data_IF_387327407201
#
_entry.id   IF_387327407201
#
_cell.length_a   1.000
_cell.length_b   1.000
_cell.length_c   1.000
_cell.angle_alpha   90.00
_cell.angle_beta   90.00
_cell.angle_gamma   90.00
#
_symmetry.space_group_name_H-M   'P 1'
#
loop_
_entity.id
_entity.type
_entity.pdbx_description
1 polymer ?
#
# COMPACT_ATOMS: atom_id res chain seq x y z
N UNK A 1 0.38 0.33 -7.32
CA UNK A 1 1.95 1.17 -7.70
C UNK A 1 3.11 0.47 -6.79
N UNK A 2 2.79 0.95 -5.58
CA UNK A 2 3.47 0.51 -4.14
C UNK A 2 3.64 -0.90 -3.80
N UNK A 3 3.13 -1.56 -3.90
CA UNK A 3 3.11 -3.42 -4.02
C UNK A 3 4.24 -4.07 -4.97
N UNK A 4 3.90 -3.07 -6.57
CA UNK A 4 4.78 -3.56 -7.15
C UNK A 4 6.24 -3.21 -7.21
N UNK A 5 6.07 -1.91 -6.87
CA UNK A 5 7.57 -1.02 -6.41
C UNK A 5 8.21 -1.87 -5.24
N UNK A 6 7.56 -2.22 -4.24
CA UNK A 6 8.08 -3.67 -3.29
C UNK A 6 8.32 -4.69 -4.31
N UNK A 7 8.06 -5.49 -4.43
CA UNK A 7 7.80 -6.78 -4.93
C UNK A 7 9.50 -6.59 -5.44
N UNK A 8 9.54 -5.69 -6.41
CA UNK A 8 10.85 -5.54 -7.10
C UNK A 8 12.26 -3.97 -6.59
N UNK A 9 11.57 -4.21 -5.11
CA UNK A 9 12.82 -3.05 -4.45
C UNK A 9 14.24 -3.75 -4.35
N UNK A 10 14.28 -4.87 -3.89
CA UNK A 10 15.18 -5.79 -3.69
C UNK A 10 16.42 -5.73 -4.92
N UNK A 11 15.70 -6.25 -6.02
CA UNK A 11 16.58 -6.14 -7.30
C UNK A 11 16.85 -4.73 -7.73
N UNK A 12 15.78 -3.72 -7.74
CA UNK A 12 15.97 -2.32 -8.12
C UNK A 12 17.10 -1.47 -7.70
N UNK A 13 16.76 -1.19 -6.08
CA UNK A 13 17.60 -0.14 -5.54
C UNK A 13 19.26 -0.78 -5.15
N UNK A 14 19.38 -2.18 -5.34
CA UNK A 14 21.19 -2.19 -5.66
C UNK A 14 21.56 -2.36 -6.99
N UNK A 15 20.74 -2.15 -8.05
CA UNK A 15 21.21 -2.13 -9.46
C UNK A 15 21.36 -0.51 -9.67
N UNK A 16 20.20 0.27 -8.89
CA UNK A 16 19.85 1.59 -9.45
C UNK A 16 21.14 2.56 -8.11
N UNK A 17 21.05 1.72 -7.60
CA UNK A 17 21.63 3.02 -6.21
C UNK A 17 23.45 2.29 -5.87
N UNK A 18 23.88 1.02 -5.66
CA UNK A 18 24.50 0.55 -5.59
C UNK A 18 24.61 -0.76 -4.55
N UNK A 19 25.50 -2.39 -4.31
CA UNK A 19 24.82 -3.08 -3.53
C UNK A 19 25.20 -2.55 -2.18
N UNK A 20 25.84 -1.15 -1.69
CA UNK A 20 25.92 -0.69 -0.72
C UNK A 20 24.69 -0.48 0.23
N UNK A 21 23.35 -0.72 -0.94
CA UNK A 21 21.65 -0.17 -0.66
C UNK A 21 20.91 -1.37 -0.47
N UNK A 22 21.58 -2.62 -0.53
CA UNK A 22 20.41 -3.93 -0.51
C UNK A 22 19.47 -3.78 0.46
N UNK A 23 20.27 -3.03 2.23
CA UNK A 23 18.86 -3.36 3.02
C UNK A 23 17.65 -2.59 3.20
N UNK A 24 18.42 -1.01 1.77
CA UNK A 24 17.11 -0.60 1.65
C UNK A 24 15.76 -1.20 0.74
N UNK A 25 16.55 -2.21 0.13
CA UNK A 25 15.51 -2.92 -1.02
C UNK A 25 14.70 -3.77 0.07
N UNK A 26 15.00 -4.92 0.93
CA UNK A 26 14.44 -5.12 2.06
C UNK A 26 13.50 -4.08 2.90
N UNK A 27 13.99 -2.92 3.08
CA UNK A 27 12.97 -2.02 4.21
C UNK A 27 11.99 -1.35 2.75
N UNK A 28 11.72 -1.39 1.88
CA UNK A 28 11.30 -1.51 0.48
C UNK A 28 10.08 -2.22 0.80
N UNK A 29 10.50 -3.63 0.78
CA UNK A 29 9.39 -4.73 0.71
C UNK A 29 8.22 -4.61 1.95
N UNK A 30 8.99 -4.33 3.18
CA UNK A 30 8.36 -3.99 4.56
C UNK A 30 7.07 -2.67 4.21
N UNK A 31 7.47 -1.69 3.79
CA UNK A 31 6.97 -0.70 3.39
C UNK A 31 5.95 -0.63 2.51
N UNK A 32 5.98 -1.68 1.76
CA UNK A 32 4.76 -2.48 0.66
C UNK A 32 3.80 -3.06 1.54
N UNK A 33 3.67 -3.40 2.83
CA UNK A 33 2.79 -3.98 3.25
C UNK A 33 2.06 -3.01 4.00
N UNK A 34 2.50 -1.47 3.68
CA UNK A 34 1.31 -0.68 4.29
C UNK A 34 0.59 0.16 3.04
N UNK A 35 0.32 -0.92 1.86
CA UNK A 35 -0.04 -0.33 0.80
C UNK A 35 -1.56 0.31 1.12
N UNK A 36 -2.28 -0.74 2.39
CA UNK A 36 -3.71 -0.92 1.96
C UNK A 36 -4.14 0.30 2.85
N UNK A 37 -3.37 0.52 4.45
CA UNK A 37 -3.75 1.61 4.95
C UNK A 37 -3.65 3.14 4.21
N UNK A 38 -1.95 3.18 3.46
CA UNK A 38 -1.55 4.30 3.00
C UNK A 38 -2.87 4.91 1.83
N UNK A 39 -3.38 4.10 1.23
CA UNK A 39 -4.50 3.94 0.03
C UNK A 39 -5.71 4.54 0.99
N UNK A 40 -6.25 4.28 2.00
CA UNK A 40 -7.31 4.59 2.93
C UNK A 40 -7.02 6.18 3.43
N UNK A 41 -5.78 6.38 4.12
CA UNK A 41 -5.68 7.12 4.54
C UNK A 41 -5.83 8.68 3.28
N UNK A 42 -5.10 8.10 2.27
CA UNK A 42 -5.35 9.57 0.78
C UNK A 42 -6.55 9.81 0.68
N UNK A 43 -7.48 9.13 0.91
CA UNK A 43 -8.79 9.13 0.32
C UNK A 43 -9.61 9.52 1.82
N UNK A 44 -9.21 9.50 2.94
CA UNK A 44 -9.80 9.80 4.09
C UNK A 44 -9.69 10.95 4.55
N UNK A 45 -8.21 11.82 4.51
CA UNK A 45 -7.96 13.02 4.76
C UNK A 45 -8.37 14.09 4.00
N UNK A 46 -8.56 13.94 2.68
CA UNK A 46 -9.36 14.88 1.95
C UNK A 46 -10.39 14.95 2.23
N UNK A 47 -11.35 13.66 2.49
CA UNK A 47 -12.67 13.75 2.56
C UNK A 47 -13.27 14.60 3.76
N UNK A 48 -12.62 14.29 4.93
CA UNK A 48 -13.01 15.27 6.25
C UNK A 48 -12.71 16.34 6.00
N UNK A 49 -11.11 17.04 5.38
CA UNK A 49 -11.39 18.24 4.99
C UNK A 49 -12.46 18.77 4.54
N UNK A 50 -13.13 18.44 3.39
CA UNK A 50 -13.86 18.98 2.52
C UNK A 50 -15.47 18.43 3.54
N UNK A 51 -15.70 17.71 4.08
CA UNK A 51 -16.75 17.60 4.85
C UNK A 51 -16.65 18.76 5.89
N UNK A 52 -15.18 19.73 6.35
CA UNK A 52 -15.63 20.85 7.42
C UNK A 52 -15.04 20.11 8.93
N UNK A 53 -14.63 18.21 8.60
CA UNK A 53 -14.35 17.60 10.32
C UNK A 53 -13.17 17.76 10.62
N UNK A 54 -12.93 18.99 10.74
CA UNK A 54 -11.60 19.38 11.06
C UNK A 54 -10.92 18.94 12.92
N UNK A 55 -11.99 18.81 13.51
CA UNK A 55 -11.74 18.12 14.73
C UNK A 55 -11.19 16.42 14.57
N UNK A 56 -12.13 16.37 13.59
CA UNK A 56 -12.10 14.42 13.37
C UNK A 56 -10.32 14.63 12.81
N UNK A 57 -9.96 15.01 11.96
CA UNK A 57 -8.97 15.14 11.58
C UNK A 57 -7.54 15.84 12.35
N UNK A 58 -7.92 16.86 12.81
CA UNK A 58 -7.02 16.59 14.49
C UNK A 58 -6.53 15.74 15.11
N UNK A 59 -7.99 14.76 15.45
CA UNK A 59 -7.70 14.00 16.62
C UNK A 59 -7.21 12.43 15.77
N UNK A 60 -7.20 12.39 14.80
CA UNK A 60 -6.82 11.09 13.35
C UNK A 60 -4.94 11.59 13.40
N UNK A 61 -4.62 12.93 13.10
CA UNK A 61 -3.03 13.00 13.13
C UNK A 61 -2.73 13.23 14.08
N UNK A 62 -3.12 13.17 15.52
CA UNK A 62 -2.72 13.29 16.95
C UNK A 62 -2.50 11.89 17.51
N UNK A 63 -3.53 11.08 17.22
CA UNK A 63 -3.29 9.89 17.74
C UNK A 63 -2.46 8.84 16.54
N UNK A 64 -2.27 9.07 15.53
CA UNK A 64 -1.26 8.84 14.33
C UNK A 64 0.05 9.38 15.08
N UNK A 65 0.79 10.75 15.46
CA UNK A 65 2.00 10.85 16.03
C UNK A 65 2.01 10.05 17.16
N UNK A 66 1.17 10.23 18.33
CA UNK A 66 1.24 9.61 19.50
C UNK A 66 2.05 8.23 18.97
N UNK A 67 0.84 7.39 18.50
CA UNK A 67 0.92 5.98 18.51
C UNK A 67 2.53 6.17 17.64
N UNK A 68 2.81 6.63 16.49
CA UNK A 68 4.15 7.11 15.87
C UNK A 68 5.29 7.07 17.08
N UNK A 69 4.96 7.71 17.59
CA UNK A 69 6.39 8.23 18.75
C UNK A 69 6.17 7.27 19.86
N UNK A 70 5.10 6.29 20.11
CA UNK A 70 5.63 5.00 21.42
C UNK A 70 6.00 4.36 20.45
N UNK A 71 5.55 3.56 19.48
CA UNK A 71 6.23 2.33 18.48
C UNK A 71 7.39 2.68 17.79
N UNK A 72 7.67 3.98 17.55
CA UNK A 72 9.15 4.37 16.85
C UNK A 72 10.16 4.15 18.36
N UNK A 73 9.48 4.82 19.65
CA UNK A 73 10.61 4.82 20.71
C UNK A 73 10.88 3.03 21.35
N UNK A 74 9.64 2.76 21.70
CA UNK A 74 9.87 1.18 21.71
C UNK A 74 10.65 0.16 20.84
N UNK A 75 10.74 0.62 19.53
CA UNK A 75 11.85 -0.03 18.28
C UNK A 75 12.93 0.05 18.50
N UNK A 76 13.50 1.14 18.91
CA UNK A 76 14.84 2.30 19.01
C UNK A 76 15.81 0.99 19.42
N UNK A 77 15.51 0.22 20.56
CA UNK A 77 16.80 -0.09 21.10
C UNK A 77 16.93 -1.51 19.98
N UNK A 78 15.75 -1.82 19.15
CA UNK A 78 16.49 -3.29 18.21
C UNK A 78 17.09 -2.71 16.83
N UNK A 79 17.01 -1.60 16.51
CA UNK A 79 17.70 -0.81 15.10
C UNK A 79 16.80 -0.77 14.25
N UNK A 80 17.11 0.04 13.18
CA UNK A 80 16.76 0.49 12.20
C UNK A 80 15.21 -0.16 11.90
N UNK A 81 15.84 -1.65 11.32
CA UNK A 81 14.88 -2.25 10.76
C UNK A 81 13.43 -2.55 11.82
N UNK A 82 13.66 -2.75 13.21
CA UNK A 82 12.47 -2.95 14.64
C UNK A 82 12.05 -1.54 13.67
N UNK A 83 12.59 -0.79 13.73
CA UNK A 83 11.91 0.94 13.73
C UNK A 83 10.67 0.72 12.57
N UNK A 84 11.44 0.18 10.94
CA UNK A 84 10.65 0.15 9.89
C UNK A 84 9.73 -0.16 10.23
N UNK A 85 9.28 -1.75 10.62
CA UNK A 85 8.43 -2.59 11.11
C UNK A 85 7.50 -2.12 11.73
N UNK A 86 7.60 -1.52 12.95
CA UNK A 86 6.49 -0.61 13.49
C UNK A 86 6.09 0.37 13.18
N UNK A 87 6.17 0.93 11.79
CA UNK A 87 5.56 1.59 10.67
C UNK A 87 4.30 0.85 10.45
N UNK A 88 4.64 -0.19 10.21
CA UNK A 88 3.45 -1.72 9.94
C UNK A 88 2.22 -1.48 10.48
N UNK A 89 2.52 -2.14 11.75
CA UNK A 89 0.86 -1.99 13.12
C UNK A 89 0.84 -0.88 12.84
N UNK A 90 1.58 0.29 13.49
CA UNK A 90 0.58 1.80 13.76
C UNK A 90 -0.14 2.01 12.75
N UNK A 91 0.55 1.77 10.81
CA UNK A 91 -0.40 1.86 10.05
C UNK A 91 -1.95 1.31 9.78
N UNK A 92 -2.07 -0.12 10.79
CA UNK A 92 -2.57 -0.69 10.54
C UNK A 92 -3.65 -0.59 11.99
N UNK A 93 -2.94 -0.07 13.23
CA UNK A 93 -3.82 0.18 14.23
C UNK A 93 -5.09 1.39 14.10
N UNK A 94 -4.70 2.47 13.27
CA UNK A 94 -5.04 3.82 12.80
C UNK A 94 -5.78 3.03 11.90
N UNK A 95 -6.58 2.62 11.38
CA UNK A 95 -7.34 2.20 10.30
C UNK A 95 -8.65 2.51 10.93
N UNK A 96 -8.95 1.20 11.50
CA UNK A 96 -10.49 1.49 12.20
C UNK A 96 -10.88 2.60 12.22
N UNK A 97 -10.19 3.56 13.59
CA UNK A 97 -10.31 5.06 13.74
C UNK A 97 -10.75 5.57 12.38
N UNK A 98 -10.01 5.43 11.58
CA UNK A 98 -9.66 6.41 10.09
C UNK A 98 -11.44 5.75 9.26
N UNK A 99 -11.98 4.78 9.54
CA UNK A 99 -12.78 4.22 8.89
C UNK A 99 -13.92 4.66 9.80
N UNK A 100 -13.77 4.66 10.71
CA UNK A 100 -15.33 5.01 11.75
C UNK A 100 -15.88 7.04 12.00
N UNK A 101 -13.90 7.22 11.47
CA UNK A 101 -14.60 8.98 11.30
C UNK A 101 -15.04 9.40 10.12
N UNK A 102 -14.37 8.76 9.23
CA UNK A 102 -14.88 9.03 7.66
C UNK A 102 -16.56 8.64 7.64
N UNK A 103 -16.84 7.51 8.69
CA UNK A 103 -18.32 7.15 8.73
C UNK A 103 -19.23 8.13 9.05
N UNK A 104 -18.46 8.84 10.26
CA UNK A 104 -19.43 9.97 11.04
C UNK A 104 -19.53 11.12 10.37
N UNK A 105 -18.11 11.22 9.85
CA UNK A 105 -18.24 12.92 9.22
C UNK A 105 -19.09 12.72 7.80
N UNK A 106 -19.40 11.44 6.84
CA UNK A 106 -19.77 11.39 5.67
C UNK A 106 -21.55 10.31 5.56
N UNK A 107 -21.33 9.70 6.63
CA UNK A 107 -22.50 9.04 6.66
C UNK A 107 -22.05 7.63 5.98
N UNK A 108 -21.19 7.50 5.02
CA UNK A 108 -20.28 6.49 4.14
C UNK A 108 -20.60 5.49 5.24
N UNK A 109 -21.09 3.82 4.79
CA UNK A 109 -21.12 2.92 5.16
C UNK A 109 -19.54 2.34 4.74
N UNK A 110 -19.37 1.31 5.72
CA UNK A 110 -17.76 0.81 5.85
C UNK A 110 -17.46 -0.09 4.66
N UNK A 111 -18.64 -0.97 4.04
CA UNK A 111 -19.27 -1.83 3.00
C UNK A 111 -18.98 -1.24 1.77
N UNK A 112 -19.51 0.04 1.51
CA UNK A 112 -19.34 0.65 0.38
C UNK A 112 -17.75 1.40 0.07
N UNK A 113 -16.79 1.88 1.41
CA UNK A 113 -15.43 2.02 1.03
C UNK A 113 -14.44 0.51 1.01
N UNK A 114 -15.03 -0.36 1.65
CA UNK A 114 -14.70 -1.88 0.64
C UNK A 114 -14.31 -1.69 -0.58
N UNK A 115 -15.70 -1.89 -1.01
CA UNK A 115 -16.17 -2.09 -1.81
C UNK A 115 -15.11 -1.55 -3.61
N UNK A 116 -15.47 0.13 -3.07
CA UNK A 116 -14.80 1.19 -4.01
C UNK A 116 -12.89 0.63 -3.51
N UNK A 117 -12.63 -0.17 -2.45
CA UNK A 117 -10.99 0.15 -2.01
C UNK A 117 -10.72 -1.13 -2.83
N UNK A 118 -11.64 -2.27 -2.83
CA UNK A 118 -11.16 -3.55 -2.76
C UNK A 118 -10.96 -3.93 -3.84
N UNK A 119 -11.13 -3.75 -5.76
CA UNK A 119 -10.95 -3.91 -6.68
C UNK A 119 -9.02 -4.11 -7.04
N UNK A 120 -9.26 -2.70 -6.85
CA UNK A 120 -7.64 -1.93 -6.99
C UNK A 120 -6.81 -2.50 -5.97
N UNK A 121 -7.45 -3.20 -5.02
CA UNK A 121 -6.43 -3.94 -3.99
C UNK A 121 -5.96 -5.15 -4.34
N UNK A 122 -7.05 -5.91 -4.50
CA UNK A 122 -7.19 -7.78 -5.14
C UNK A 122 -5.80 -7.45 -6.25
N UNK A 123 -6.32 -6.66 -7.25
CA UNK A 123 -5.51 -6.21 -8.55
C UNK A 123 -3.81 -6.27 -8.15
N UNK A 124 -3.54 -5.20 -7.34
CA UNK A 124 -2.43 -5.20 -7.06
C UNK A 124 -1.66 -5.93 -5.65
N UNK A 125 -2.20 -6.99 -5.15
CA UNK A 125 -1.56 -8.39 -4.35
C UNK A 125 -1.13 -8.75 -5.43
N UNK A 126 -2.75 -9.66 -6.49
CA UNK A 126 -2.37 -10.22 -7.51
C UNK A 126 -0.89 -10.09 -8.19
N UNK A 127 -0.99 -8.89 -8.43
CA UNK A 127 0.30 -8.08 -9.59
C UNK A 127 1.80 -8.21 -8.55
N UNK A 128 1.58 -8.18 -7.37
CA UNK A 128 2.70 -8.06 -6.39
C UNK A 128 3.04 -9.48 -6.22
N UNK A 129 2.43 -10.32 -6.30
CA UNK A 129 2.53 -11.61 -5.90
C UNK A 129 3.48 -12.00 -7.09
N UNK A 130 2.70 -11.87 -8.31
CA UNK A 130 2.79 -12.30 -9.97
C UNK A 130 4.51 -11.72 -10.37
N UNK A 131 4.54 -10.65 -9.53
CA UNK A 131 5.89 -9.83 -9.80
C UNK A 131 7.01 -10.63 -8.72
N UNK A 132 7.02 -10.75 -7.36
CA UNK A 132 7.82 -11.73 -6.51
C UNK A 132 7.95 -13.13 -7.10
N UNK A 133 6.93 -13.62 -7.74
CA UNK A 133 7.41 -14.74 -7.94
C UNK A 133 8.08 -15.08 -9.22
N UNK A 134 8.06 -14.08 -10.22
CA UNK A 134 8.60 -13.81 -11.33
C UNK A 134 10.23 -13.30 -11.08
N UNK A 135 10.45 -12.59 -10.68
CA UNK A 135 11.74 -12.00 -9.60
C UNK A 135 12.31 -13.50 -9.49
N UNK A 136 11.96 -14.25 -8.51
CA UNK A 136 12.60 -15.12 -8.14
C UNK A 136 13.32 -16.50 -8.95
N UNK A 137 11.60 -16.09 -10.06
CA UNK A 137 11.92 -18.03 -11.19
C UNK A 137 13.62 -16.67 -12.36
N UNK A 138 13.40 -15.53 -12.34
CA UNK A 138 14.19 -14.61 -13.51
C UNK A 138 15.39 -14.24 -12.95
N UNK A 139 15.57 -14.17 -11.93
CA UNK A 139 16.74 -13.86 -11.00
C UNK A 139 18.01 -14.82 -10.90
N UNK A 140 17.76 -15.76 -11.20
CA UNK A 140 18.47 -17.28 -11.52
C UNK A 140 19.43 -16.84 -13.33
N UNK A 141 18.63 -16.60 -13.65
CA UNK A 141 18.57 -16.91 -15.84
C UNK A 141 19.45 -15.14 -16.52
N UNK A 142 18.72 -14.66 -15.35
CA UNK A 142 19.11 -12.97 -15.93
C UNK A 142 19.77 -11.94 -15.49
N UNK A 143 20.38 -10.82 -16.22
CA UNK A 143 20.70 -10.03 -15.27
C UNK A 143 19.72 -9.04 -14.40
N UNK A 144 20.42 -8.38 -13.56
CA UNK A 144 18.95 -7.64 -12.55
C UNK A 144 18.66 -6.72 -13.87
N UNK A 145 19.25 -5.90 -14.55
CA UNK A 145 18.99 -4.76 -15.22
C UNK A 145 17.66 -5.37 -16.19
N UNK A 146 17.91 -6.43 -16.62
CA UNK A 146 16.95 -7.16 -17.84
C UNK A 146 15.62 -7.84 -17.05
N UNK A 147 15.81 -7.95 -15.82
CA UNK A 147 14.59 -8.24 -15.19
C UNK A 147 14.02 -6.98 -14.45
N UNK A 148 14.53 -5.96 -14.53
CA UNK A 148 13.67 -4.33 -14.50
C UNK A 148 12.81 -4.42 -15.51
N UNK A 149 13.70 -4.20 -16.42
CA UNK A 149 13.19 -3.99 -17.83
C UNK A 149 12.14 -4.94 -18.46
N UNK A 150 12.16 -5.79 -17.87
CA UNK A 150 10.86 -7.25 -18.60
C UNK A 150 10.13 -6.55 -17.30
N UNK A 151 9.78 -7.13 -16.08
CA UNK A 151 8.98 -6.89 -15.33
C UNK A 151 8.28 -5.64 -14.85
N UNK A 152 8.77 -4.72 -15.41
CA UNK A 152 8.10 -3.07 -14.90
C UNK A 152 7.18 -3.21 -15.68
N UNK A 153 7.21 -2.97 -17.29
CA UNK A 153 6.42 -2.80 -18.38
C UNK A 153 5.20 -4.32 -17.88
N UNK A 154 5.60 -4.98 -17.68
CA UNK A 154 4.78 -6.67 -17.69
C UNK A 154 3.93 -6.58 -16.63
N UNK A 155 4.28 -6.13 -15.39
CA UNK A 155 3.76 -5.65 -14.07
C UNK A 155 2.83 -4.65 -14.11
N UNK A 156 2.83 -3.34 -14.75
CA UNK A 156 1.82 -2.24 -15.39
C UNK A 156 0.45 -2.67 -16.18
N UNK A 157 1.02 -3.43 -17.10
CA UNK A 157 0.16 -3.98 -18.11
C UNK A 157 -0.84 -5.30 -17.31
N UNK A 158 -0.10 -6.32 -16.89
CA UNK A 158 -0.44 -7.08 -15.74
C UNK A 158 -1.85 -6.29 -14.96
N UNK A 159 -1.07 -5.13 -13.83
CA UNK A 159 -2.33 -4.68 -13.33
C UNK A 159 -3.35 -3.84 -13.95
N UNK A 160 -3.24 -3.49 -15.58
CA UNK A 160 -4.05 -2.97 -16.29
C UNK A 160 -4.94 -3.81 -16.46
N UNK A 161 -5.16 -5.10 -16.70
CA UNK A 161 -5.50 -6.28 -17.21
C UNK A 161 -6.45 -6.90 -16.17
N UNK A 162 -5.72 -6.69 -14.97
CA UNK A 162 -6.11 -7.28 -13.94
C UNK A 162 -7.63 -6.47 -13.27
N UNK A 163 -7.45 -5.11 -13.34
CA UNK A 163 -8.06 -3.89 -13.01
C UNK A 163 -9.65 -4.04 -13.81
N UNK A 164 -8.91 -4.03 -14.98
CA UNK A 164 -10.24 -4.13 -15.88
C UNK A 164 -10.99 -5.41 -15.90
N UNK A 165 -10.63 -6.58 -15.69
CA UNK A 165 -11.50 -7.71 -15.61
C UNK A 165 -12.35 -7.94 -14.27
N UNK A 166 -11.68 -7.02 -12.95
CA UNK A 166 -12.14 -7.09 -11.76
C UNK A 166 -13.09 -6.36 -11.44
N UNK A 167 -12.89 -4.87 -11.95
CA UNK A 167 -14.02 -4.04 -12.29
C UNK A 167 -15.32 -4.17 -13.05
N UNK A 168 -15.32 -5.35 -14.11
CA UNK A 168 -16.32 -5.64 -14.31
C UNK A 168 -17.14 -6.75 -14.02
N UNK A 169 -16.32 -7.24 -13.17
CA UNK A 169 -17.21 -8.60 -12.57
C UNK A 169 -17.71 -7.86 -11.44
N UNK A 170 -17.27 -6.66 -10.43
CA UNK A 170 -17.37 -6.02 -9.64
C UNK A 170 -18.72 -4.96 -10.13
N UNK A 171 -18.92 -4.58 -11.08
CA UNK A 171 -19.82 -3.73 -11.86
C UNK A 171 -20.90 -4.67 -11.81
N UNK A 172 -21.69 -5.37 -11.11
CA UNK A 172 -23.28 -6.17 -11.06
C UNK A 172 -23.94 -5.81 -12.10
N UNK A 173 -25.33 -6.59 -12.70
CA UNK A 173 -25.88 -6.55 -13.42
C UNK A 173 -26.56 -5.50 -13.38
N UNK A 174 -26.80 -4.39 -12.32
CA UNK A 174 -27.27 -3.33 -11.83
C UNK A 174 -26.62 -1.53 -11.84
N UNK A 175 -25.82 -1.75 -13.60
CA UNK A 175 -25.51 -0.79 -14.01
C UNK A 175 -26.81 0.92 -14.53
N UNK A 176 -27.61 1.10 -13.69
CA UNK A 176 -28.14 2.13 -13.48
C UNK A 176 -28.07 3.30 -13.04
N UNK A 177 -27.31 4.06 -13.70
CA UNK A 177 -27.04 5.64 -13.45
C UNK A 177 -28.34 5.85 -12.53
N UNK A 178 -28.42 6.56 -11.31
CA UNK A 178 -29.67 7.61 -11.20
C UNK A 178 -29.30 8.92 -10.76
#
# INVERSE_FOLDING_TARGET
>A
ALVGCGALAPVAIPIVFGAKWSEAGELAQIFAFMAVPFTLNFFASPSLSVLGASRSLISLSTTQLVLGVILTLAALPYGVFAVAISYVPRAYLTLPMQIWLLRRASGIRPADTFRAVGPPLVASTLMGVALAVAVRLLDTRLAGWQVLLLLTPTGALFYGVALLAISKTWRGPNGRSS
#
